data_IF_275663553547
#
_entry.id   IF_275663553547
#
_cell.length_a   1.000
_cell.length_b   1.000
_cell.length_c   1.000
_cell.angle_alpha   90.00
_cell.angle_beta   90.00
_cell.angle_gamma   90.00
#
_symmetry.space_group_name_H-M   'P 1'
#
loop_
_entity.id
_entity.type
_entity.pdbx_description
1 polymer ?
#
# COMPACT_ATOMS: atom_id res chain seq x y z
N UNK A 1 27.10 15.72 -14.07
CA UNK A 1 26.93 17.15 -13.60
C UNK A 1 27.01 17.54 -12.18
N UNK A 2 27.34 16.25 -11.29
CA UNK A 2 27.65 15.73 -9.76
C UNK A 2 28.46 15.00 -9.62
N UNK A 3 29.97 14.41 -10.41
CA UNK A 3 30.71 13.97 -10.12
C UNK A 3 31.65 14.89 -9.64
N UNK A 4 32.78 14.92 -8.63
CA UNK A 4 33.94 15.34 -7.81
C UNK A 4 33.48 16.64 -6.91
N UNK A 5 31.77 16.45 -6.49
CA UNK A 5 31.77 16.88 -5.54
C UNK A 5 31.99 16.24 -3.94
N UNK A 6 32.40 17.05 -3.05
CA UNK A 6 32.31 16.30 -1.82
C UNK A 6 31.53 17.28 -0.45
N UNK A 7 30.11 16.02 -0.48
CA UNK A 7 29.23 16.11 0.19
C UNK A 7 29.46 15.52 2.01
N UNK A 8 28.53 16.35 3.24
CA UNK A 8 28.91 15.39 4.44
C UNK A 8 27.63 15.01 4.77
N UNK A 9 27.66 13.91 5.41
CA UNK A 9 26.56 13.08 5.92
C UNK A 9 25.77 13.96 6.92
N UNK A 10 24.50 13.92 7.10
CA UNK A 10 24.23 14.37 8.64
C UNK A 10 24.71 13.92 9.64
N UNK A 11 25.84 12.94 9.92
CA UNK A 11 26.37 12.43 10.71
C UNK A 11 28.02 13.09 10.33
N UNK A 12 28.46 13.63 9.65
CA UNK A 12 29.62 14.47 9.60
C UNK A 12 30.50 14.16 8.44
N UNK A 13 29.97 12.58 8.41
CA UNK A 13 31.11 11.82 7.02
C UNK A 13 31.54 12.33 5.77
N UNK A 14 32.34 12.87 5.32
CA UNK A 14 32.50 13.19 3.76
C UNK A 14 32.28 11.95 2.94
N UNK A 15 31.17 12.22 2.08
CA UNK A 15 31.33 11.47 1.15
C UNK A 15 31.77 12.05 -0.38
N UNK A 16 32.36 11.38 -1.15
CA UNK A 16 33.05 11.78 -2.66
C UNK A 16 32.22 11.52 -3.35
N UNK A 17 31.60 12.25 -4.51
CA UNK A 17 30.46 11.67 -4.98
C UNK A 17 31.33 11.54 -6.76
N UNK A 18 31.35 9.94 -6.96
CA UNK A 18 31.93 9.54 -7.79
C UNK A 18 31.17 9.38 -9.14
N UNK A 19 31.51 9.14 -10.45
CA UNK A 19 30.32 8.78 -11.43
C UNK A 19 30.22 7.44 -11.27
N UNK A 20 30.76 6.53 -10.61
CA UNK A 20 30.56 5.20 -10.25
C UNK A 20 29.06 5.49 -9.31
N UNK A 21 29.49 5.88 -8.16
CA UNK A 21 27.93 6.13 -7.00
C UNK A 21 27.29 6.84 -7.98
N UNK A 22 27.15 7.76 -8.61
CA UNK A 22 25.77 8.21 -9.58
C UNK A 22 24.99 7.16 -9.90
N UNK A 23 26.06 6.27 -11.04
CA UNK A 23 25.57 5.30 -11.63
C UNK A 23 25.17 4.08 -10.79
N UNK A 24 25.17 3.92 -9.60
CA UNK A 24 24.79 3.24 -8.82
C UNK A 24 23.42 4.06 -8.46
N UNK A 25 23.65 4.65 -8.02
CA UNK A 25 22.41 5.98 -7.12
C UNK A 25 20.88 5.52 -8.35
N UNK A 26 21.46 6.04 -9.45
CA UNK A 26 20.51 6.08 -10.67
C UNK A 26 19.84 4.53 -11.05
N UNK A 27 20.91 4.06 -10.91
CA UNK A 27 20.35 2.44 -11.34
C UNK A 27 19.31 1.60 -9.84
N UNK A 28 19.69 1.96 -8.78
CA UNK A 28 18.65 1.49 -7.52
C UNK A 28 17.51 2.30 -7.67
N UNK A 29 17.36 3.82 -7.81
CA UNK A 29 16.48 4.51 -7.99
C UNK A 29 15.39 4.43 -9.37
N UNK A 30 15.92 3.62 -9.97
CA UNK A 30 15.15 2.89 -11.41
C UNK A 30 14.35 1.67 -10.94
N UNK A 31 15.28 1.04 -9.89
CA UNK A 31 14.66 -0.11 -9.48
C UNK A 31 13.73 -0.50 -8.88
N UNK A 32 13.45 0.62 -7.78
CA UNK A 32 12.65 1.32 -6.70
C UNK A 32 11.37 1.94 -7.60
N UNK A 33 11.47 2.41 -8.84
CA UNK A 33 10.37 2.73 -9.81
C UNK A 33 9.71 1.46 -10.31
N UNK A 34 10.18 0.45 -10.18
CA UNK A 34 10.23 -0.98 -11.01
C UNK A 34 10.23 -1.45 -12.60
N UNK A 35 11.52 -0.33 -12.53
CA UNK A 35 11.92 -0.43 -14.46
C UNK A 35 13.15 -1.91 -14.53
N UNK A 36 12.15 -2.65 -15.10
CA UNK A 36 12.66 -3.82 -16.04
C UNK A 36 14.27 -3.69 -15.94
N UNK A 37 14.91 -5.11 -16.32
CA UNK A 37 16.56 -4.90 -15.90
C UNK A 37 17.38 -4.50 -17.21
N UNK A 38 15.99 -5.26 -18.16
CA UNK A 38 17.22 -4.96 -19.77
C UNK A 38 16.65 -3.38 -19.78
N UNK A 39 15.46 -2.76 -19.49
CA UNK A 39 15.12 -1.31 -20.01
C UNK A 39 16.38 -0.38 -19.72
N UNK A 40 16.81 -0.79 -18.48
CA UNK A 40 17.44 -0.19 -17.24
C UNK A 40 19.32 -0.34 -17.88
N UNK A 41 19.34 -1.26 -18.52
CA UNK A 41 20.98 -1.46 -19.05
C UNK A 41 20.23 -0.91 -20.62
N UNK A 42 19.43 -0.62 -21.20
CA UNK A 42 19.04 0.66 -22.72
C UNK A 42 19.16 1.85 -21.64
N UNK A 43 18.68 2.07 -20.65
CA UNK A 43 18.99 3.75 -19.78
C UNK A 43 20.11 4.06 -19.97
N UNK A 44 21.43 3.03 -18.97
CA UNK A 44 22.61 2.88 -19.00
C UNK A 44 23.69 2.98 -19.72
N UNK A 45 23.10 2.64 -21.18
CA UNK A 45 23.47 2.19 -22.44
C UNK A 45 24.98 1.15 -22.31
N UNK A 46 23.97 0.27 -21.60
CA UNK A 46 25.20 -1.11 -21.09
C UNK A 46 24.49 -2.07 -22.01
N UNK A 47 25.75 -2.79 -22.83
CA UNK A 47 25.64 -3.78 -23.24
C UNK A 47 25.16 -5.19 -23.02
N UNK A 48 25.94 -5.54 -21.97
CA UNK A 48 25.66 -6.35 -20.56
C UNK A 48 24.88 -6.27 -19.66
N UNK A 49 23.63 -6.72 -19.73
CA UNK A 49 22.10 -6.58 -18.51
C UNK A 49 23.10 -7.48 -17.42
N UNK A 50 23.67 -8.20 -16.71
CA UNK A 50 24.37 -8.51 -15.60
C UNK A 50 25.41 -7.29 -15.07
N UNK A 51 26.08 -6.53 -16.27
CA UNK A 51 26.46 -5.52 -15.73
C UNK A 51 25.59 -4.76 -14.94
N UNK A 52 24.37 -4.23 -15.38
CA UNK A 52 23.44 -3.57 -14.81
C UNK A 52 22.77 -3.97 -13.60
N UNK A 53 22.96 -5.61 -13.51
CA UNK A 53 22.12 -6.20 -12.38
C UNK A 53 23.65 -6.13 -10.97
N UNK A 54 24.82 -5.68 -10.94
CA UNK A 54 25.52 -4.62 -10.30
C UNK A 54 25.17 -3.85 -9.68
N UNK A 55 24.86 -2.63 -11.24
CA UNK A 55 24.33 -1.52 -10.41
C UNK A 55 23.01 -0.99 -9.71
N UNK A 56 22.03 -2.22 -9.96
CA UNK A 56 21.05 -2.24 -9.50
C UNK A 56 20.39 -3.00 -7.93
N UNK A 57 21.55 -3.29 -7.70
CA UNK A 57 21.70 -4.20 -6.09
C UNK A 57 21.19 -3.31 -5.39
N UNK A 58 20.28 -3.75 -4.75
CA UNK A 58 19.15 -2.70 -3.66
C UNK A 58 20.34 -2.86 -2.31
N UNK A 59 20.80 -1.68 -1.62
CA UNK A 59 21.21 -1.21 -0.56
C UNK A 59 20.95 -2.15 0.55
N UNK A 60 21.18 -2.75 1.59
CA UNK A 60 20.73 -3.17 2.84
C UNK A 60 19.66 -2.52 3.65
N UNK A 61 19.78 -1.28 3.76
CA UNK A 61 18.11 -0.27 3.87
C UNK A 61 17.33 -0.72 3.45
N UNK A 62 17.65 -0.47 1.68
CA UNK A 62 16.50 -0.77 0.71
C UNK A 62 16.17 -2.21 1.19
N UNK A 63 16.96 -3.07 1.03
CA UNK A 63 15.90 -4.37 1.87
C UNK A 63 15.33 -4.41 2.75
N UNK A 64 15.78 -3.89 3.95
CA UNK A 64 15.20 -3.60 4.55
C UNK A 64 13.83 -2.53 4.55
N UNK A 65 13.15 -1.88 3.70
CA UNK A 65 12.75 -1.22 3.69
C UNK A 65 11.32 -2.00 2.78
N UNK A 66 11.99 -2.59 1.83
CA UNK A 66 11.16 -3.73 0.95
C UNK A 66 10.73 -4.82 1.91
N UNK A 67 11.39 -5.22 2.68
CA UNK A 67 10.68 -6.55 3.62
C UNK A 67 10.00 -5.70 4.93
N UNK A 68 9.87 -4.69 5.34
CA UNK A 68 9.37 -3.72 6.10
C UNK A 68 7.83 -3.58 4.87
N UNK A 69 8.13 -3.56 3.48
CA UNK A 69 6.78 -3.66 2.92
C UNK A 69 5.79 -4.74 2.81
N UNK A 70 6.70 -5.81 2.67
CA UNK A 70 6.36 -7.51 2.48
C UNK A 70 5.95 -7.59 4.06
N UNK A 71 5.85 -6.68 5.35
CA UNK A 71 5.14 -7.36 6.48
C UNK A 71 4.37 -6.47 7.01
N UNK A 72 4.42 -4.81 6.72
CA UNK A 72 3.30 -3.69 7.33
C UNK A 72 2.06 -3.73 6.11
N UNK A 73 2.31 -4.25 4.79
CA UNK A 73 1.00 -5.13 3.86
C UNK A 73 0.47 -6.48 4.08
N UNK A 74 1.78 -6.87 5.67
CA UNK A 74 0.83 -8.46 5.67
C UNK A 74 0.36 -8.07 7.61
N UNK A 75 -0.79 -7.23 7.39
CA UNK A 75 -1.69 -6.78 8.64
C UNK A 75 -0.73 -6.71 9.76
N UNK A 76 -0.90 -5.55 10.95
CA UNK A 76 -0.51 -4.71 11.63
C UNK A 76 -1.53 -5.40 12.81
N UNK A 77 -2.27 -6.70 13.17
CA UNK A 77 -2.77 -7.52 13.98
C UNK A 77 -3.06 -6.54 15.58
N UNK A 78 -1.99 -5.77 15.42
CA UNK A 78 -1.90 -4.79 17.05
C UNK A 78 -2.49 -3.45 16.78
N UNK A 79 -3.24 -3.09 16.16
CA UNK A 79 -3.98 -1.58 16.05
C UNK A 79 -4.91 -2.04 14.61
N UNK A 80 -6.50 -2.09 15.63
CA UNK A 80 -7.29 -1.36 15.04
C UNK A 80 -7.51 -0.07 14.86
N UNK A 81 -6.49 0.54 13.91
CA UNK A 81 -6.05 2.35 13.42
C UNK A 81 -7.53 2.66 12.80
N UNK A 82 -8.62 2.84 12.81
CA UNK A 82 -10.01 3.02 12.17
C UNK A 82 -9.72 4.66 11.68
N UNK A 83 -9.28 4.43 10.28
CA UNK A 83 -8.66 5.55 9.71
C UNK A 83 -9.57 6.53 10.00
N UNK A 84 -8.80 7.87 10.60
CA UNK A 84 -9.83 9.31 10.12
C UNK A 84 -10.06 9.51 8.38
N UNK A 85 -11.39 10.49 8.55
CA UNK A 85 -11.79 11.00 7.12
C UNK A 85 -10.56 11.74 6.28
N UNK A 86 -10.16 12.07 7.08
CA UNK A 86 -8.54 13.05 6.64
C UNK A 86 -7.95 11.52 6.03
N UNK A 87 -7.19 11.19 6.94
CA UNK A 87 -6.66 10.19 5.92
C UNK A 87 -6.98 9.53 4.94
N UNK A 88 -8.09 9.23 4.86
CA UNK A 88 -8.63 8.43 3.91
C UNK A 88 -8.73 9.30 2.61
N UNK A 89 -9.10 10.86 2.69
CA UNK A 89 -9.13 11.88 1.70
C UNK A 89 -7.51 11.89 1.32
N UNK A 90 -6.81 11.95 2.37
CA UNK A 90 -5.46 12.09 1.77
C UNK A 90 -4.69 10.43 0.76
N UNK A 91 -5.67 10.03 1.09
CA UNK A 91 -5.11 8.20 0.69
C UNK A 91 -5.46 8.44 -0.77
N UNK A 92 -7.02 8.85 -1.31
CA UNK A 92 -7.51 8.80 -2.48
C UNK A 92 -6.94 9.99 -3.06
N UNK A 93 -6.14 11.41 -2.71
CA UNK A 93 -5.71 12.36 -3.31
C UNK A 93 -4.34 11.84 -4.16
N UNK A 94 -3.64 10.66 -2.99
CA UNK A 94 -2.05 10.42 -3.93
C UNK A 94 -2.33 9.33 -4.59
N UNK A 95 -3.70 9.12 -4.72
CA UNK A 95 -3.97 7.86 -5.48
C UNK A 95 -3.91 8.56 -7.42
N UNK A 96 -4.74 9.72 -7.12
CA UNK A 96 -4.82 10.25 -8.30
C UNK A 96 -3.95 10.33 -9.18
N UNK A 97 -4.07 10.27 -10.39
CA UNK A 97 -2.93 9.71 -11.63
C UNK A 97 -2.06 8.51 -11.41
N UNK A 98 -2.09 7.82 -10.87
CA UNK A 98 -1.28 6.83 -10.81
C UNK A 98 -2.22 5.76 -11.52
N UNK A 99 -1.76 4.84 -12.60
CA UNK A 99 -2.38 3.97 -13.67
C UNK A 99 -2.21 3.02 -12.69
N UNK A 100 -3.19 2.46 -12.70
CA UNK A 100 -3.59 0.75 -11.84
C UNK A 100 -4.50 1.20 -10.02
N UNK A 101 -4.12 2.44 -9.91
CA UNK A 101 -4.95 2.56 -9.10
C UNK A 101 -6.44 3.16 -9.00
N UNK A 102 -6.77 3.15 -7.84
CA UNK A 102 -8.71 3.56 -7.46
C UNK A 102 -9.15 2.77 -8.44
N UNK A 103 -9.06 1.21 -8.80
CA UNK A 103 -9.83 0.10 -8.48
C UNK A 103 -10.92 -0.02 -7.93
N UNK A 104 -12.06 0.18 -8.51
CA UNK A 104 -13.38 -0.54 -7.54
C UNK A 104 -13.11 -1.98 -6.85
N UNK A 105 -13.32 -1.82 -5.64
CA UNK A 105 -13.00 -3.24 -4.86
C UNK A 105 -14.10 -2.98 -3.42
N UNK A 106 -14.67 -3.93 -3.47
CA UNK A 106 -15.53 -4.51 -2.11
C UNK A 106 -15.32 -3.48 -1.09
N UNK A 107 -16.40 -2.60 -0.72
CA UNK A 107 -16.12 -1.49 0.37
C UNK A 107 -15.76 0.17 0.10
N UNK A 108 -14.82 -0.53 -1.12
CA UNK A 108 -14.07 0.94 -1.61
C UNK A 108 -13.44 0.87 -3.20
N UNK A 109 -12.35 1.51 -2.93
CA UNK A 109 -11.49 1.43 -4.27
C UNK A 109 -9.87 0.93 -3.51
N UNK A 110 -9.13 0.46 -4.68
CA UNK A 110 -7.63 0.41 -4.38
C UNK A 110 -7.19 1.37 -4.73
N UNK A 111 -6.20 1.82 -3.93
CA UNK A 111 -5.17 3.03 -4.00
C UNK A 111 -3.97 2.69 -4.44
N UNK A 112 -3.38 1.12 -4.32
CA UNK A 112 -2.90 0.71 -4.53
C UNK A 112 -2.20 0.88 -6.48
N UNK A 113 -0.84 1.22 -6.64
CA UNK A 113 -0.78 1.09 -7.97
C UNK A 113 0.01 0.37 -8.90
N UNK A 114 0.42 -0.87 -7.80
CA UNK A 114 1.14 -1.85 -7.83
C UNK A 114 0.46 -3.24 -8.11
N UNK A 115 0.96 -4.16 -8.55
CA UNK A 115 0.47 -5.56 -8.63
C UNK A 115 -0.16 -5.99 -7.20
N UNK A 116 -1.49 -6.14 -7.19
CA UNK A 116 -1.98 -6.94 -6.20
C UNK A 116 -1.22 -8.05 -5.06
N UNK A 117 -0.93 -7.94 -3.83
CA UNK A 117 -0.03 -8.83 -3.17
C UNK A 117 -0.80 -9.78 -2.85
N UNK A 118 -2.64 -9.31 -2.05
CA UNK A 118 -3.32 -9.55 -1.16
C UNK A 118 -3.89 -10.49 -2.79
N UNK A 119 -4.05 -10.39 -3.41
CA UNK A 119 -4.86 -11.02 -4.28
C UNK A 119 -6.33 -11.30 -4.52
N UNK A 120 -6.84 -9.88 -3.94
CA UNK A 120 -8.25 -9.26 -4.28
C UNK A 120 -8.57 -10.01 -2.76
N UNK A 121 -8.19 -10.03 -1.56
CA UNK A 121 -8.68 -10.29 -0.45
C UNK A 121 -8.71 -8.40 0.14
N UNK A 122 -9.98 -7.81 -0.24
CA UNK A 122 -9.59 -6.36 -0.02
C UNK A 122 -9.90 -5.97 1.14
N UNK A 123 -10.89 -6.55 2.02
CA UNK A 123 -11.14 -6.16 3.40
C UNK A 123 -10.28 -6.31 4.25
N UNK A 124 -9.79 -5.43 5.16
CA UNK A 124 -8.85 -5.18 5.95
C UNK A 124 -7.30 -5.32 5.42
N UNK A 125 -7.17 -4.75 3.84
CA UNK A 125 -6.35 -3.99 3.01
C UNK A 125 -6.31 -2.83 3.53
N UNK A 126 -5.05 -2.46 3.52
CA UNK A 126 -4.19 -0.82 4.06
C UNK A 126 -4.73 0.02 2.55
N UNK A 127 -4.65 -0.60 0.89
CA UNK A 127 -4.71 -0.09 0.45
C UNK A 127 -6.43 0.21 -0.21
N UNK A 128 -7.09 -0.65 0.62
CA UNK A 128 -9.18 -0.18 0.22
C UNK A 128 -9.22 1.19 1.10
N UNK A 129 -9.52 2.47 0.04
CA UNK A 129 -10.07 3.30 0.70
C UNK A 129 -11.75 2.90 0.64
N UNK A 130 -12.30 3.07 1.76
CA UNK A 130 -13.43 2.79 1.85
C UNK A 130 -14.41 4.13 1.30
N UNK A 131 -15.94 3.93 0.96
CA UNK A 131 -16.67 4.25 0.39
C UNK A 131 -17.97 4.10 0.88
N UNK A 132 -18.68 4.99 1.66
CA UNK A 132 -19.97 4.43 2.13
C UNK A 132 -21.24 4.26 1.15
N UNK A 133 -21.19 4.92 0.59
CA UNK A 133 -21.75 4.30 -1.14
C UNK A 133 -21.93 2.71 -1.14
N UNK A 134 -20.77 1.86 -1.28
CA UNK A 134 -20.57 0.76 -1.10
C UNK A 134 -20.53 0.03 0.18
N UNK A 135 -21.55 0.51 1.59
CA UNK A 135 -21.12 -0.40 2.52
C UNK A 135 -22.46 -1.59 2.66
N UNK A 136 -23.11 -1.85 1.72
CA UNK A 136 -24.11 -2.97 1.34
C UNK A 136 -22.72 -3.88 1.08
N UNK A 137 -22.01 -3.72 0.37
CA UNK A 137 -21.05 -5.05 -0.35
C UNK A 137 -20.48 -5.42 0.87
N UNK A 138 -19.65 -4.59 1.86
CA UNK A 138 -19.23 -4.67 3.30
C UNK A 138 -20.26 -5.80 4.18
N UNK A 139 -21.45 -5.17 4.25
CA UNK A 139 -22.59 -6.18 4.77
C UNK A 139 -22.43 -7.29 4.54
N UNK A 140 -22.95 -7.32 3.08
CA UNK A 140 -23.02 -8.86 2.29
C UNK A 140 -21.69 -9.53 2.31
N UNK A 141 -20.77 -9.15 2.24
CA UNK A 141 -19.50 -10.10 2.65
C UNK A 141 -19.23 -10.17 3.54
N UNK A 142 -19.51 -9.63 4.63
CA UNK A 142 -19.67 -9.89 6.35
C UNK A 142 -20.68 -11.16 6.67
N UNK A 143 -21.68 -10.85 6.26
CA UNK A 143 -22.17 -12.34 6.09
C UNK A 143 -22.04 -13.68 5.42
N UNK A 144 -21.14 -13.32 4.27
CA UNK A 144 -20.84 -14.55 3.82
C UNK A 144 -19.74 -15.20 4.79
N UNK A 145 -18.93 -14.24 5.91
CA UNK A 145 -17.83 -14.68 6.60
C UNK A 145 -18.36 -15.17 7.82
N UNK A 146 -19.45 -14.69 8.54
CA UNK A 146 -20.25 -14.95 9.65
C UNK A 146 -20.85 -16.55 9.27
N UNK A 147 -21.49 -16.98 7.68
CA UNK A 147 -21.66 -18.10 7.58
C UNK A 147 -20.45 -18.99 7.60
N UNK A 148 -19.10 -18.86 6.89
CA UNK A 148 -18.32 -19.35 6.75
C UNK A 148 -17.72 -20.14 8.41
N UNK A 149 -17.22 -19.29 9.21
CA UNK A 149 -16.99 -19.54 10.37
C UNK A 149 -17.68 -20.37 11.26
N UNK A 150 -19.41 -20.42 11.30
CA UNK A 150 -19.95 -21.47 11.87
C UNK A 150 -19.65 -22.75 10.76
N UNK A 151 -19.64 -22.68 9.42
CA UNK A 151 -19.19 -23.80 8.31
C UNK A 151 -18.28 -24.66 8.99
N UNK A 152 -16.95 -23.67 8.99
CA UNK A 152 -15.54 -24.15 9.49
C UNK A 152 -15.71 -24.88 10.70
N UNK A 153 -16.40 -24.42 12.04
CA UNK A 153 -16.47 -25.09 13.09
C UNK A 153 -17.05 -26.67 13.07
N UNK A 154 -18.17 -26.57 12.27
CA UNK A 154 -19.01 -27.92 11.78
C UNK A 154 -18.24 -29.16 11.44
N UNK A 155 -16.92 -28.84 10.74
CA UNK A 155 -16.44 -29.13 9.73
C UNK A 155 -14.40 -29.60 11.14
N UNK A 156 -14.62 -29.01 11.92
CA UNK A 156 -13.56 -28.89 12.72
C UNK A 156 -12.13 -28.43 11.89
N UNK A 157 -12.24 -26.97 11.57
CA UNK A 157 -11.17 -26.87 10.85
C UNK A 157 -10.59 -25.53 11.69
N UNK A 158 -10.14 -25.17 12.69
CA UNK A 158 -10.22 -24.26 13.50
C UNK A 158 -9.22 -22.90 13.12
N UNK A 159 -8.60 -23.07 11.72
CA UNK A 159 -8.05 -22.03 11.38
C UNK A 159 -8.98 -21.73 10.41
N UNK A 160 -9.72 -22.20 9.31
CA UNK A 160 -10.91 -21.42 8.82
C UNK A 160 -11.52 -20.56 9.64
N UNK A 161 -12.27 -21.06 10.47
CA UNK A 161 -12.92 -20.50 11.66
C UNK A 161 -11.92 -18.76 12.33
N UNK A 162 -10.73 -18.87 12.32
CA UNK A 162 -10.03 -18.21 12.99
C UNK A 162 -10.01 -17.05 11.97
N UNK A 163 -9.66 -17.32 10.38
CA UNK A 163 -9.60 -16.21 9.49
C UNK A 163 -10.47 -16.01 9.02
N UNK A 164 -12.10 -16.51 9.23
CA UNK A 164 -13.32 -15.75 8.88
C UNK A 164 -13.80 -14.67 10.43
N UNK A 165 -13.37 -15.22 10.98
CA UNK A 165 -13.27 -14.29 12.37
C UNK A 165 -12.46 -12.77 12.06
N UNK A 166 -11.59 -13.02 12.07
CA UNK A 166 -10.46 -12.11 11.55
C UNK A 166 -11.05 -10.94 10.68
N UNK A 167 -11.81 -11.74 9.40
CA UNK A 167 -12.48 -11.26 8.55
C UNK A 167 -13.72 -10.09 8.57
N UNK A 168 -14.26 -11.03 9.54
CA UNK A 168 -15.53 -9.89 10.34
C UNK A 168 -14.93 -8.90 11.16
N UNK A 169 -14.23 -8.70 11.80
CA UNK A 169 -13.41 -7.74 12.59
C UNK A 169 -13.07 -6.52 11.29
N UNK A 170 -12.52 -6.69 10.39
CA UNK A 170 -12.03 -5.99 9.32
C UNK A 170 -13.11 -5.39 8.37
N UNK A 171 -14.02 -6.33 8.57
CA UNK A 171 -15.77 -5.64 7.73
C UNK A 171 -16.10 -4.87 9.02
N UNK A 172 -15.99 -4.69 9.90
CA UNK A 172 -16.68 -3.74 10.85
C UNK A 172 -15.52 -2.70 11.49
N UNK A 173 -14.58 -3.05 11.16
CA UNK A 173 -13.69 -1.53 11.09
C UNK A 173 -13.32 -0.64 9.86
N UNK A 174 -14.03 -1.60 8.77
CA UNK A 174 -14.62 -0.58 7.71
C UNK A 174 -15.49 -0.10 7.96
N UNK A 175 -17.04 -0.52 8.28
CA UNK A 175 -17.81 -0.36 8.54
C UNK A 175 -17.93 1.06 9.17
N UNK A 176 -16.97 1.29 10.75
CA UNK A 176 -16.79 2.17 11.38
C UNK A 176 -16.14 3.45 10.84
N UNK A 177 -15.03 3.28 9.88
CA UNK A 177 -14.52 4.10 9.07
C UNK A 177 -15.55 4.93 7.87
N UNK A 178 -16.67 3.80 7.88
CA UNK A 178 -17.45 4.74 6.90
C UNK A 178 -18.32 5.88 7.82
N UNK A 179 -19.27 5.12 8.98
CA UNK A 179 -19.62 6.19 10.08
C UNK A 179 -18.73 7.54 9.71
N UNK A 180 -17.99 7.23 10.25
CA UNK A 180 -16.92 8.44 10.52
C UNK A 180 -17.27 9.43 9.21
N UNK A 181 -16.85 8.18 7.97
CA UNK A 181 -17.01 9.97 6.39
C UNK A 181 -18.24 10.33 6.61
N UNK A 182 -19.08 9.44 6.76
CA UNK A 182 -20.56 10.20 7.03
C UNK A 182 -21.40 11.40 7.91
N UNK A 183 -20.61 10.84 9.16
CA UNK A 183 -20.80 11.71 10.44
C UNK A 183 -19.88 13.01 9.68
N UNK A 184 -19.31 13.30 9.24
CA UNK A 184 -18.44 14.69 8.84
C UNK A 184 -19.13 15.08 7.79
N UNK A 185 -19.38 14.08 6.83
CA UNK A 185 -20.01 15.09 5.56
C UNK A 185 -21.63 15.62 6.39
N UNK A 186 -22.05 14.86 7.12
CA UNK A 186 -23.73 15.51 7.59
C UNK A 186 -23.14 16.43 8.35
N UNK A 187 -22.51 16.94 9.06
CA UNK A 187 -21.68 18.02 10.37
C UNK A 187 -21.77 19.17 9.07
N UNK A 188 -20.73 18.89 8.31
CA UNK A 188 -20.24 19.96 7.13
C UNK A 188 -21.83 20.48 6.32
N UNK A 189 -22.69 19.73 5.77
CA UNK A 189 -23.65 19.96 5.39
C UNK A 189 -24.94 21.06 6.36
N UNK A 190 -24.74 20.64 7.57
CA UNK A 190 -25.52 21.85 8.47
C UNK A 190 -24.99 22.78 8.60
N UNK A 191 -23.81 22.85 8.56
CA UNK A 191 -23.06 24.35 8.85
C UNK A 191 -22.71 24.54 7.77
N UNK A 192 -22.98 24.69 6.59
CA UNK A 192 -23.54 25.30 5.41
C UNK A 192 -24.61 26.24 5.63
N UNK A 193 -24.62 27.55 5.58
CA UNK A 193 -25.91 28.10 5.23
C UNK A 193 -26.98 28.15 4.22
N UNK A 194 -28.35 27.80 4.39
CA UNK A 194 -29.02 27.74 3.42
C UNK A 194 -28.90 28.91 2.24
N UNK A 195 -28.72 28.23 0.80
CA UNK A 195 -28.88 29.54 0.11
C UNK A 195 -30.40 29.96 -0.26
#
# INVERSE_FOLDING_TARGET
>A
MLHGLSLKTSAGENIKVTSHLLRHSFATEMRTLNTPLDVLAQLMKQKDVNVTEYYARHTPSQLIELQQQIFTQRHDYTKSHIRTKDEISQQLTEAVGKVGALIPVIGGCCTIANACPAKFACIGCAGNAPDPAKRSDVLIYREARSKMASLSREQKLPAEERKAREIIGSCNDMLEEMDLIEQVDSIRRHLQPPF
#
